data_IF_976894722046
#
_entry.id   IF_976894722046
#
_cell.length_a   1.000
_cell.length_b   1.000
_cell.length_c   1.000
_cell.angle_alpha   90.00
_cell.angle_beta   90.00
_cell.angle_gamma   90.00
#
_symmetry.space_group_name_H-M   'P 1'
#
loop_
_entity.id
_entity.type
_entity.pdbx_description
1 polymer ?
#
# COMPACT_ATOMS: atom_id res chain seq x y z
N UNK A 1 8.53 35.81 18.11
CA UNK A 1 7.41 36.83 17.05
C UNK A 1 6.49 36.19 16.54
N UNK A 2 5.26 36.50 17.35
CA UNK A 2 3.90 35.96 17.36
C UNK A 2 3.32 35.82 15.60
N UNK A 3 3.54 34.94 15.20
CA UNK A 3 2.75 35.63 13.57
C UNK A 3 3.33 34.84 12.48
N UNK A 4 4.55 34.01 12.81
CA UNK A 4 5.01 33.15 11.00
C UNK A 4 3.99 31.85 11.76
N UNK A 5 2.38 31.87 10.74
CA UNK A 5 2.06 30.82 10.35
C UNK A 5 3.19 30.00 9.58
N UNK A 6 3.13 28.88 10.22
CA UNK A 6 4.45 27.74 9.55
C UNK A 6 2.99 27.13 8.00
N UNK A 7 3.25 27.72 6.76
CA UNK A 7 2.60 27.21 6.12
C UNK A 7 2.75 25.78 5.90
N UNK A 8 1.66 25.13 6.42
CA UNK A 8 1.33 23.33 5.75
C UNK A 8 2.07 23.30 4.65
N UNK A 9 3.02 23.05 4.14
CA UNK A 9 3.75 21.90 3.18
C UNK A 9 3.09 20.92 2.95
N UNK A 10 2.40 20.57 1.95
CA UNK A 10 1.95 19.38 1.63
C UNK A 10 3.19 18.42 1.36
N UNK A 11 2.65 16.92 2.81
CA UNK A 11 3.24 16.27 2.49
C UNK A 11 3.25 15.55 1.24
N UNK A 12 4.50 14.73 0.84
CA UNK A 12 4.41 13.75 -0.32
C UNK A 12 4.65 11.93 -0.03
N UNK A 13 3.81 11.47 -0.53
CA UNK A 13 4.90 9.88 -0.82
C UNK A 13 5.13 9.65 -1.87
N UNK A 14 6.12 9.17 -2.11
CA UNK A 14 6.41 8.46 -3.32
C UNK A 14 5.66 6.96 -3.59
N UNK A 15 4.81 6.69 -5.15
CA UNK A 15 4.18 5.64 -5.05
C UNK A 15 5.27 4.75 -5.73
N UNK A 16 5.88 3.70 -5.21
CA UNK A 16 6.72 3.02 -5.25
C UNK A 16 6.46 1.47 -6.99
N UNK A 17 5.07 1.38 -6.83
CA UNK A 17 4.93 1.13 -7.64
C UNK A 17 5.02 1.22 -9.17
N UNK A 18 4.72 2.78 -9.53
CA UNK A 18 4.87 2.98 -10.90
C UNK A 18 6.29 4.63 -11.07
N UNK A 19 6.80 4.82 -9.94
CA UNK A 19 8.24 5.64 -9.70
C UNK A 19 9.64 4.31 -9.60
N UNK A 20 10.75 5.04 -10.01
CA UNK A 20 11.40 4.15 -9.78
C UNK A 20 11.56 2.81 -9.97
N UNK A 21 10.75 2.58 -11.25
CA UNK A 21 10.97 1.34 -12.30
C UNK A 21 11.72 0.41 -12.76
N UNK A 22 12.87 1.57 -13.10
CA UNK A 22 14.41 1.12 -13.73
C UNK A 22 14.81 0.32 -12.82
N UNK A 23 14.79 0.00 -11.20
CA UNK A 23 15.41 -0.64 -10.62
C UNK A 23 14.30 -1.51 -9.59
N UNK A 24 14.87 -3.07 -8.97
CA UNK A 24 14.07 -3.78 -8.41
C UNK A 24 13.05 -2.94 -7.77
N UNK A 25 11.76 -3.06 -7.25
CA UNK A 25 11.24 -3.15 -5.95
C UNK A 25 12.20 -2.39 -4.54
N UNK A 26 12.32 -3.50 -4.40
CA UNK A 26 13.01 -3.30 -2.44
C UNK A 26 13.84 -2.66 -2.62
N UNK A 27 14.86 -2.00 -3.77
CA UNK A 27 15.93 -0.92 -3.97
C UNK A 27 15.18 0.38 -5.23
N UNK A 28 13.90 0.87 -4.51
CA UNK A 28 12.93 1.80 -4.91
C UNK A 28 13.28 2.70 -3.87
N UNK A 29 12.91 1.81 -2.84
CA UNK A 29 12.82 2.72 -1.58
C UNK A 29 14.16 3.80 -0.91
N UNK A 30 15.67 2.73 -1.41
CA UNK A 30 16.75 4.14 -1.75
C UNK A 30 16.74 4.87 -2.57
N UNK A 31 15.69 4.81 -3.81
CA UNK A 31 15.63 5.83 -4.52
C UNK A 31 14.69 6.76 -3.90
N UNK A 32 13.81 6.38 -3.30
CA UNK A 32 12.65 7.56 -2.87
C UNK A 32 13.89 8.12 -2.18
N UNK A 33 14.10 8.05 -0.80
CA UNK A 33 15.18 8.69 0.03
C UNK A 33 16.27 9.79 -0.47
N UNK A 34 16.45 9.00 -1.71
CA UNK A 34 17.46 9.76 -2.46
C UNK A 34 17.18 10.71 -3.00
N UNK A 35 16.20 11.08 -3.55
CA UNK A 35 14.91 11.95 -3.87
C UNK A 35 14.33 12.92 -3.41
N UNK A 36 14.37 12.88 -1.68
CA UNK A 36 14.13 13.65 -0.56
C UNK A 36 12.04 13.42 -0.31
N UNK A 37 12.07 12.50 -1.02
CA UNK A 37 10.85 11.98 -0.10
C UNK A 37 11.07 10.76 1.40
N UNK A 38 10.29 11.37 2.50
CA UNK A 38 9.67 11.25 3.71
C UNK A 38 8.95 9.99 3.97
N UNK A 39 8.25 9.58 3.13
CA UNK A 39 7.05 8.99 2.77
C UNK A 39 6.96 7.96 1.22
N UNK A 40 6.83 6.73 1.55
CA UNK A 40 6.30 5.76 0.41
C UNK A 40 5.07 5.18 0.55
N UNK A 41 4.33 5.17 -0.61
CA UNK A 41 3.13 3.88 -0.84
C UNK A 41 3.73 3.21 -1.89
N UNK A 42 2.59 2.47 -2.43
CA UNK A 42 2.34 1.20 -3.21
C UNK A 42 0.87 0.47 -3.38
N UNK A 43 1.07 -0.73 -4.32
CA UNK A 43 -0.01 -1.13 -4.00
C UNK A 43 0.00 -2.31 -3.57
N UNK A 44 1.07 -3.43 -3.82
CA UNK A 44 0.77 -4.48 -3.04
C UNK A 44 2.15 -4.82 -2.47
N UNK A 45 2.77 -5.48 -1.25
CA UNK A 45 4.10 -6.08 -0.63
C UNK A 45 4.22 -7.14 -0.73
N UNK A 46 3.53 -7.95 -1.38
CA UNK A 46 3.08 -9.56 -0.73
C UNK A 46 4.25 -10.44 -1.72
N UNK A 47 4.91 -10.07 -2.48
CA UNK A 47 5.63 -10.66 -2.76
C UNK A 47 7.16 -11.08 -2.15
N UNK A 48 7.11 -9.85 -1.07
CA UNK A 48 8.23 -9.64 -0.42
C UNK A 48 8.05 -10.45 1.02
N UNK A 49 8.82 -10.72 1.74
CA UNK A 49 9.06 -10.85 3.15
C UNK A 49 8.59 -9.43 4.09
N UNK A 50 7.33 -9.83 4.73
CA UNK A 50 7.38 -8.03 5.45
C UNK A 50 8.38 -7.21 6.40
N UNK A 51 9.73 -8.42 6.46
CA UNK A 51 10.41 -8.26 7.51
C UNK A 51 11.39 -6.97 6.15
N UNK A 52 11.44 -8.16 5.04
CA UNK A 52 12.65 -6.67 4.12
C UNK A 52 11.63 -5.51 3.58
N UNK A 53 10.37 -5.62 3.58
CA UNK A 53 9.64 -4.54 3.31
C UNK A 53 9.75 -3.54 5.19
N UNK A 54 10.06 -3.93 5.78
CA UNK A 54 9.85 -3.17 6.86
C UNK A 54 11.77 -2.43 7.52
N UNK A 55 12.44 -3.60 6.96
CA UNK A 55 13.94 -3.22 6.49
C UNK A 55 14.22 -2.13 5.81
N UNK A 56 13.72 -2.17 4.80
CA UNK A 56 14.21 -0.96 3.60
C UNK A 56 13.37 0.39 4.10
N UNK A 57 12.32 0.17 4.87
CA UNK A 57 11.52 1.70 5.28
C UNK A 57 12.05 1.96 6.60
N UNK A 58 13.19 1.25 7.61
CA UNK A 58 14.12 1.65 8.61
C UNK A 58 15.37 2.18 7.99
N UNK A 59 16.06 1.28 7.26
CA UNK A 59 17.36 2.04 6.59
C UNK A 59 16.76 3.02 5.73
N UNK A 60 16.04 3.75 5.48
CA UNK A 60 16.09 4.76 4.73
C UNK A 60 15.10 5.73 5.11
N UNK A 61 14.56 5.48 6.66
CA UNK A 61 13.89 6.45 7.18
C UNK A 61 12.70 6.94 6.73
N UNK A 62 12.16 6.00 5.85
CA UNK A 62 10.83 6.06 5.05
C UNK A 62 9.47 5.60 5.99
N UNK A 63 8.48 6.79 6.14
CA UNK A 63 6.77 6.36 6.97
C UNK A 63 6.69 5.47 5.47
N UNK A 64 5.75 4.52 5.88
CA UNK A 64 4.90 3.53 5.04
C UNK A 64 3.59 4.48 5.31
N UNK A 65 2.63 5.35 4.16
CA UNK A 65 1.38 5.47 4.09
C UNK A 65 0.65 5.02 4.18
N UNK A 66 0.81 4.53 2.64
CA UNK A 66 -1.20 3.17 2.66
C UNK A 66 0.30 1.71 1.12
N UNK A 67 -0.29 0.70 1.67
CA UNK A 67 -0.72 0.07 0.80
C UNK A 67 -2.22 -0.33 0.66
N UNK A 68 -1.96 -1.51 -0.49
CA UNK A 68 -3.66 -2.33 -0.39
C UNK A 68 -3.36 -3.47 -0.43
N UNK A 69 -4.61 -3.88 0.34
CA UNK A 69 -4.50 -5.41 0.72
C UNK A 69 -5.06 -6.26 -0.22
N UNK A 70 -4.47 -7.64 -0.24
CA UNK A 70 -4.74 -8.26 -1.55
C UNK A 70 -5.51 -8.62 -2.49
N UNK A 71 -5.62 -8.41 -3.76
CA UNK A 71 -6.78 -8.10 -4.62
C UNK A 71 -7.13 -9.16 -4.91
N UNK A 72 -6.51 -10.84 -4.78
CA UNK A 72 -6.99 -11.46 -5.63
C UNK A 72 -6.31 -11.86 -6.40
N UNK A 73 -6.39 -12.75 -7.43
CA UNK A 73 -6.03 -12.72 -9.00
C UNK A 73 -6.05 -11.87 -9.83
N UNK A 74 -4.95 -10.78 -9.47
CA UNK A 74 -4.53 -9.49 -10.29
C UNK A 74 -4.61 -9.71 -11.60
N UNK A 75 -3.36 -10.92 -12.32
CA UNK A 75 -3.65 -11.54 -13.56
C UNK A 75 -4.71 -11.62 -14.06
N UNK A 76 -5.74 -12.11 -13.70
CA UNK A 76 -7.10 -12.70 -14.33
C UNK A 76 -8.22 -11.52 -13.99
N UNK A 77 -7.86 -10.43 -13.82
CA UNK A 77 -8.54 -9.88 -13.52
C UNK A 77 -9.15 -9.14 -11.61
N UNK A 78 -9.07 -9.54 -11.14
CA UNK A 78 -9.57 -9.73 -10.17
C UNK A 78 -9.04 -8.32 -9.30
N UNK A 79 -10.05 -7.67 -8.56
CA UNK A 79 -9.81 -5.98 -7.98
C UNK A 79 -10.39 -6.23 -6.54
N UNK A 80 -10.14 -7.00 -6.06
CA UNK A 80 -11.08 -7.12 -4.80
C UNK A 80 -11.96 -8.39 -4.08
N UNK A 81 -12.42 -8.37 -3.21
CA UNK A 81 -13.29 -9.19 -2.50
C UNK A 81 -14.73 -8.32 -1.59
N UNK A 82 -14.53 -7.40 -1.60
CA UNK A 82 -15.40 -6.13 -0.41
C UNK A 82 -16.79 -6.36 -1.20
N UNK A 83 -16.97 -6.10 -2.55
CA UNK A 83 -18.12 -5.89 -3.12
C UNK A 83 -18.83 -7.67 -3.36
N UNK A 84 -18.05 -8.82 -3.45
CA UNK A 84 -18.56 -10.01 -3.44
C UNK A 84 -18.81 -10.96 -2.32
N UNK A 85 -20.28 -11.18 -2.25
CA UNK A 85 -20.50 -11.91 -0.91
C UNK A 85 -20.17 -13.06 -1.19
N UNK A 86 -20.44 -13.92 -2.26
CA UNK A 86 -19.47 -15.28 -2.18
C UNK A 86 -18.00 -15.34 -1.92
N UNK A 87 -17.23 -14.29 -1.76
CA UNK A 87 -16.26 -14.14 -1.93
C UNK A 87 -15.39 -13.65 -0.23
N UNK A 88 -16.60 -14.00 0.92
CA UNK A 88 -15.84 -13.34 2.50
C UNK A 88 -14.88 -13.97 2.90
N UNK A 89 -15.13 -15.28 2.51
CA UNK A 89 -13.76 -15.95 3.27
C UNK A 89 -12.47 -15.52 2.48
N UNK A 90 -12.30 -15.33 1.01
CA UNK A 90 -11.04 -14.92 0.76
C UNK A 90 -10.89 -13.56 1.04
N UNK A 91 -11.78 -12.76 1.52
CA UNK A 91 -11.58 -11.32 2.53
C UNK A 91 -11.15 -11.27 3.65
N UNK A 92 -11.40 -12.27 4.47
CA UNK A 92 -11.45 -12.19 5.90
C UNK A 92 -9.45 -13.16 5.48
N UNK A 93 -9.02 -13.96 4.52
CA UNK A 93 -7.99 -14.35 4.21
C UNK A 93 -6.76 -12.69 3.79
N UNK A 94 -7.46 -12.06 3.10
CA UNK A 94 -6.67 -10.84 2.63
C UNK A 94 -6.69 -10.05 3.68
N UNK A 95 -7.42 -9.55 4.75
CA UNK A 95 -7.37 -8.77 5.86
C UNK A 95 -6.17 -9.30 6.61
N UNK A 96 -5.89 -10.57 7.17
CA UNK A 96 -5.52 -11.34 7.83
C UNK A 96 -3.78 -10.77 7.06
N UNK A 97 -3.98 -11.06 6.14
CA UNK A 97 -2.54 -10.69 5.05
C UNK A 97 -2.22 -9.80 5.04
N UNK A 98 -2.87 -8.69 4.93
CA UNK A 98 -2.80 -7.42 4.85
C UNK A 98 -1.98 -6.51 6.35
N UNK A 99 -2.72 -7.28 7.56
CA UNK A 99 -2.48 -7.11 8.86
C UNK A 99 -0.62 -7.11 9.50
N UNK A 100 -0.47 -8.93 8.60
CA UNK A 100 1.13 -9.11 9.29
C UNK A 100 1.54 -8.17 8.41
N UNK A 101 1.51 -7.58 7.17
CA UNK A 101 2.35 -6.83 6.67
C UNK A 101 2.44 -5.26 7.24
N UNK A 102 1.38 -5.25 7.51
CA UNK A 102 0.91 -3.49 8.58
C UNK A 102 1.35 -3.49 10.18
N UNK A 103 1.66 -4.89 10.77
CA UNK A 103 2.88 -4.61 11.78
C UNK A 103 3.73 -4.12 11.62
N UNK A 104 4.40 -5.06 11.00
CA UNK A 104 5.87 -5.09 10.30
C UNK A 104 6.06 -3.60 10.07
N UNK A 105 5.35 -3.17 8.94
CA UNK A 105 6.20 -1.97 8.38
C UNK A 105 5.10 -0.44 9.09
N UNK A 106 4.22 -1.14 10.30
CA UNK A 106 3.85 0.55 10.99
C UNK A 106 3.18 1.47 10.35
N UNK A 107 2.47 0.58 9.07
CA UNK A 107 1.42 1.34 8.49
C UNK A 107 0.14 1.86 9.02
N UNK A 108 -0.76 3.12 8.89
CA UNK A 108 -1.95 3.05 9.53
C UNK A 108 -2.81 3.19 8.69
N UNK A 109 -2.57 3.31 7.78
CA UNK A 109 -3.95 3.24 6.27
C UNK A 109 -3.69 1.77 5.39
N UNK A 110 -4.69 1.23 5.18
CA UNK A 110 -4.99 -0.03 4.13
C UNK A 110 -5.89 0.52 3.31
N UNK A 111 -6.01 0.30 2.07
CA UNK A 111 -6.57 0.69 1.17
C UNK A 111 -7.66 -1.23 0.49
N UNK A 112 -8.77 -1.05 1.04
CA UNK A 112 -9.61 -2.24 0.83
C UNK A 112 -9.72 -2.02 -1.03
N UNK A 113 -10.01 -2.80 -1.85
CA UNK A 113 -10.34 -2.79 -3.48
C UNK A 113 -11.73 -3.58 -3.30
N UNK A 114 -12.75 -2.79 -3.57
CA UNK A 114 -13.77 -3.50 -3.39
C UNK A 114 -14.28 -4.48 -4.48
N UNK A 115 -13.51 -4.97 -5.46
CA UNK A 115 -13.71 -5.85 -6.34
C UNK A 115 -14.65 -4.93 -7.83
N UNK A 116 -15.12 -6.20 -8.86
CA UNK A 116 -15.98 -5.97 -9.82
C UNK A 116 -17.13 -6.70 -9.45
N UNK A 117 -17.91 -6.15 -9.42
CA UNK A 117 -19.40 -6.67 -9.01
C UNK A 117 -20.41 -7.38 -10.37
N UNK A 118 -20.90 -8.13 -10.15
CA UNK A 118 -21.30 -9.16 -11.49
C UNK A 118 -23.05 -8.08 -11.99
N UNK A 119 -23.03 -7.04 -11.79
CA UNK A 119 -23.98 -6.65 -12.29
C UNK A 119 -25.57 -7.16 -12.33
N UNK A 120 -25.26 -8.34 -11.45
CA UNK A 120 -26.66 -8.74 -11.01
C UNK A 120 -27.63 -8.30 -9.70
N UNK A 121 -26.51 -7.61 -8.53
CA UNK A 121 -27.04 -7.53 -7.65
C UNK A 121 -27.40 -5.82 -7.65
N UNK A 122 -29.00 -5.61 -7.02
CA UNK A 122 -29.71 -5.20 -7.28
C UNK A 122 -29.37 -3.97 -6.21
N UNK A 123 -28.56 -4.02 -5.11
CA UNK A 123 -27.99 -2.59 -4.46
C UNK A 123 -26.88 -2.39 -4.79
N UNK A 124 -26.33 -2.54 -5.81
CA UNK A 124 -24.88 -2.25 -6.41
C UNK A 124 -25.55 -1.99 -7.55
#
# INVERSE_FOLDING_TARGET
MAGRREIDMPKFAANLTMMFTEVPFLDRFGKAAEAGFAAVEFLFPYDFAPEDVADRLKRNNLTQALFNMPPGDWANGERGFAALPTRFEDLKASVDRALTYAEATGVKRLHLMAGIGDGNDPAL
#
